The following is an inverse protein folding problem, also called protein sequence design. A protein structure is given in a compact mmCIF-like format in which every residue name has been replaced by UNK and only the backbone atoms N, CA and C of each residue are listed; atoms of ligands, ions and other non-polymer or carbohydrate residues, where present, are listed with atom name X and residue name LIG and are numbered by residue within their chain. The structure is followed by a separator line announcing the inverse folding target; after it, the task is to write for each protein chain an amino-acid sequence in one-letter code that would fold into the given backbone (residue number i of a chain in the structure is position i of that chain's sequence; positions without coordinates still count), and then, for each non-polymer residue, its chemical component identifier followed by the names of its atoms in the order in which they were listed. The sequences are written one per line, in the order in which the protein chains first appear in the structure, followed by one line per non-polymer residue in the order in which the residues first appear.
data_IF_451978583824
#
_entry.id   IF_451978583824
#
_cell.length_a   1.000
_cell.length_b   1.000
_cell.length_c   1.000
_cell.angle_alpha   90.00
_cell.angle_beta   90.00
_cell.angle_gamma   90.00
#
_symmetry.space_group_name_H-M   'P 1'
#
loop_
_entity.id
_entity.type
_entity.pdbx_description
1 polymer ?
#
# COMPACT_ATOMS: atom_id res chain seq x y z
N UNK A 1 24.78 -8.51 40.46
CA UNK A 1 24.00 -7.89 39.80
C UNK A 1 24.72 -7.84 38.47
N UNK A 2 23.77 -7.37 37.74
CA UNK A 2 24.45 -7.92 36.27
C UNK A 2 24.16 -5.93 35.70
N UNK A 3 25.96 -5.87 35.45
CA UNK A 3 25.89 -4.49 34.99
C UNK A 3 25.61 -3.99 33.58
N UNK A 4 24.20 -3.14 33.50
CA UNK A 4 23.73 -3.14 31.47
C UNK A 4 24.87 -2.69 31.16
N UNK A 5 25.40 -2.93 30.23
CA UNK A 5 26.55 -2.40 28.96
C UNK A 5 25.98 -1.33 28.70
N UNK A 6 26.07 -0.19 29.00
CA UNK A 6 25.70 1.37 28.21
C UNK A 6 26.38 1.24 26.40
N UNK A 7 25.37 1.96 26.10
CA UNK A 7 25.43 2.04 24.52
C UNK A 7 25.44 3.71 24.48
N UNK A 8 26.06 4.42 24.04
CA UNK A 8 26.46 5.42 23.69
C UNK A 8 25.52 6.06 22.53
N UNK A 9 24.92 7.69 22.00
CA UNK A 9 24.74 7.53 20.94
C UNK A 9 25.24 7.82 19.63
N UNK A 10 26.56 7.75 19.92
CA UNK A 10 27.53 7.52 18.36
C UNK A 10 27.46 6.18 18.08
N UNK A 11 27.41 5.36 19.36
CA UNK A 11 27.45 3.42 19.04
C UNK A 11 26.09 3.04 18.30
N UNK A 12 24.93 3.68 19.00
CA UNK A 12 23.66 3.68 18.37
C UNK A 12 23.88 4.28 17.09
N UNK A 13 23.83 5.11 16.41
CA UNK A 13 24.16 5.49 15.06
C UNK A 13 24.92 5.33 14.20
N UNK A 14 26.09 4.50 14.70
CA UNK A 14 27.09 3.45 13.86
C UNK A 14 26.36 2.50 13.53
N UNK A 15 25.59 1.45 14.55
CA UNK A 15 24.72 0.19 14.32
C UNK A 15 23.32 0.67 13.47
N UNK A 16 23.10 1.90 13.68
CA UNK A 16 21.95 1.91 12.67
C UNK A 16 22.67 1.99 11.66
N UNK A 17 23.53 2.65 11.43
CA UNK A 17 23.78 3.09 9.85
C UNK A 17 24.41 1.79 8.94
N UNK A 18 24.61 0.74 10.06
CA UNK A 18 25.21 -0.50 9.22
C UNK A 18 23.80 -1.43 8.83
N UNK A 19 22.87 -1.35 10.27
CA UNK A 19 21.67 -2.60 10.13
C UNK A 19 21.19 -1.69 8.92
N UNK A 20 20.35 -0.74 9.23
CA UNK A 20 20.18 0.14 7.79
C UNK A 20 20.96 0.49 6.37
N UNK A 21 21.84 -0.36 6.15
CA UNK A 21 22.53 -0.30 4.62
C UNK A 21 22.98 0.90 5.03
N UNK A 22 22.93 2.03 5.50
CA UNK A 22 23.42 3.36 4.90
C UNK A 22 24.93 3.74 4.98
N UNK A 23 25.78 2.85 5.72
CA UNK A 23 27.22 2.87 5.95
C UNK A 23 27.43 2.41 4.48
N UNK A 24 28.54 3.52 3.99
CA UNK A 24 28.83 2.49 2.30
C UNK A 24 29.28 0.83 2.43
N UNK A 25 30.21 0.60 3.43
CA UNK A 25 30.92 -0.92 3.81
C UNK A 25 29.25 -1.64 4.15
N UNK A 26 28.52 -1.60 4.16
CA UNK A 26 26.77 -2.14 4.55
C UNK A 26 26.01 -1.89 3.52
N UNK A 27 26.35 -1.54 2.55
CA UNK A 27 24.71 -1.53 1.20
C UNK A 27 24.71 -2.99 1.03
N UNK A 28 23.67 -3.17 0.59
CA UNK A 28 23.10 -4.27 -0.17
C UNK A 28 23.01 -4.36 -1.68
N UNK A 29 22.57 -5.32 -2.35
CA UNK A 29 23.00 -5.54 -2.96
C UNK A 29 21.36 -5.42 -3.95
N UNK A 30 20.19 -5.04 -3.41
CA UNK A 30 18.73 -5.57 -3.71
C UNK A 30 17.79 -4.62 -3.28
N UNK A 31 17.15 -4.03 -4.01
CA UNK A 31 15.86 -3.32 -3.58
C UNK A 31 14.87 -4.06 -2.46
N UNK A 32 14.68 -5.47 -2.51
CA UNK A 32 13.97 -6.21 -1.48
C UNK A 32 15.17 -5.81 -0.41
N UNK A 33 16.63 -6.64 -0.39
CA UNK A 33 17.16 -6.58 1.12
C UNK A 33 17.14 -4.90 1.47
N UNK A 34 17.29 -4.14 1.01
CA UNK A 34 17.27 -2.67 1.38
C UNK A 34 15.63 -1.98 1.81
N UNK A 35 14.76 -3.12 1.95
CA UNK A 35 12.98 -2.71 2.80
C UNK A 35 13.30 -3.43 3.84
N UNK A 36 14.33 -5.02 3.55
CA UNK A 36 14.13 -5.72 4.53
C UNK A 36 15.25 -5.34 6.14
N UNK A 37 16.35 -4.28 5.72
CA UNK A 37 17.65 -3.62 6.65
C UNK A 37 16.00 -2.62 7.67
N UNK A 38 15.32 -1.93 6.82
CA UNK A 38 14.20 -1.07 7.61
C UNK A 38 13.03 -1.48 7.54
N UNK A 39 12.63 -2.70 7.84
CA UNK A 39 11.34 -3.21 7.24
C UNK A 39 10.30 -3.23 6.74
N UNK A 40 10.36 -1.69 5.68
CA UNK A 40 9.62 -1.62 4.73
C UNK A 40 10.40 -0.09 4.44
N UNK A 41 10.29 0.37 3.04
CA UNK A 41 10.53 1.84 2.59
C UNK A 41 9.15 2.77 2.41
N UNK A 42 9.17 3.51 2.80
CA UNK A 42 8.08 4.82 2.73
C UNK A 42 7.96 4.95 1.12
N UNK A 43 6.69 4.74 0.92
CA UNK A 43 6.04 4.89 -0.69
C UNK A 43 5.08 6.12 -1.08
N UNK A 44 4.52 6.99 -0.07
CA UNK A 44 3.42 7.75 -0.60
C UNK A 44 3.99 8.80 -1.87
N UNK A 45 5.19 9.06 -1.71
CA UNK A 45 6.03 10.09 -2.78
C UNK A 45 6.28 8.99 -3.93
N UNK A 46 6.11 8.99 -5.24
CA UNK A 46 6.51 8.16 -6.21
C UNK A 46 8.20 8.03 -6.25
N UNK A 47 9.09 9.10 -6.14
CA UNK A 47 10.09 8.85 -5.99
C UNK A 47 11.15 8.31 -4.76
N UNK A 48 10.44 8.30 -3.43
CA UNK A 48 10.61 7.78 -2.12
C UNK A 48 11.17 6.56 -2.03
N UNK A 49 10.67 6.02 -2.75
CA UNK A 49 10.97 4.42 -2.71
C UNK A 49 12.55 4.25 -3.28
N UNK A 50 12.46 5.09 -4.69
CA UNK A 50 13.82 4.79 -5.49
C UNK A 50 14.74 5.33 -4.32
N UNK A 51 14.82 6.45 -4.30
CA UNK A 51 15.56 7.61 -3.57
C UNK A 51 15.75 6.61 -2.25
N UNK A 52 15.63 6.07 -1.51
CA UNK A 52 15.51 5.36 -0.31
C UNK A 52 16.31 3.69 -0.88
N UNK A 53 16.03 3.58 -1.73
CA UNK A 53 16.89 2.08 -2.37
C UNK A 53 18.09 2.84 -2.68
N UNK A 54 18.34 3.77 -3.75
CA UNK A 54 19.66 4.37 -4.05
C UNK A 54 20.41 4.75 -3.03
N UNK A 55 19.45 5.16 -1.72
CA UNK A 55 20.66 5.32 -0.31
C UNK A 55 21.20 3.82 0.37
N UNK A 56 20.39 2.79 -0.10
CA UNK A 56 20.99 1.38 0.34
C UNK A 56 21.81 0.77 -0.20
N UNK A 57 21.43 0.67 -1.85
CA UNK A 57 21.72 -0.32 -2.49
C UNK A 57 23.14 0.18 -3.26
N UNK A 58 24.09 -0.90 -3.37
CA UNK A 58 25.47 -0.41 -4.45
C UNK A 58 24.76 -0.57 -5.98
N UNK A 59 24.72 0.54 -6.79
CA UNK A 59 24.82 0.71 -8.12
C UNK A 59 22.83 0.68 -8.77
N UNK A 60 23.11 0.40 -8.23
CA UNK A 60 20.99 0.59 -7.81
C UNK A 60 20.50 1.55 -9.22
N UNK A 61 20.03 0.81 -10.53
CA UNK A 61 19.03 1.47 -11.12
C UNK A 61 17.32 1.59 -10.97
N UNK A 62 16.47 2.72 -11.91
CA UNK A 62 15.29 2.59 -11.51
C UNK A 62 14.65 1.42 -12.05
N UNK A 63 14.94 0.76 -13.23
CA UNK A 63 14.79 -0.21 -13.87
C UNK A 63 14.75 -1.57 -12.69
N UNK A 64 15.65 -1.76 -11.58
CA UNK A 64 16.17 -2.44 -10.44
C UNK A 64 14.39 -2.50 -10.00
N UNK A 65 14.27 -1.55 -9.54
CA UNK A 65 13.45 -0.85 -8.03
C UNK A 65 12.03 -1.34 -9.13
N UNK A 66 11.89 -0.86 -10.45
CA UNK A 66 10.67 -1.39 -11.02
C UNK A 66 10.31 -2.50 -11.23
N UNK A 67 11.43 -3.21 -11.82
CA UNK A 67 11.39 -4.99 -11.71
C UNK A 67 10.75 -5.64 -10.30
N UNK A 68 11.22 -5.30 -9.54
CA UNK A 68 10.91 -6.04 -8.07
C UNK A 68 9.18 -5.17 -7.65
N UNK A 69 9.40 -4.22 -8.10
CA UNK A 69 7.89 -3.61 -7.82
C UNK A 69 6.64 -4.25 -8.54
N UNK A 70 6.63 -3.89 -9.73
CA UNK A 70 5.97 -4.49 -11.10
C UNK A 70 6.24 -6.11 -11.59
N UNK A 71 6.76 -6.41 -11.66
CA UNK A 71 7.51 -7.68 -12.40
C UNK A 71 7.44 -8.83 -11.51
N UNK A 72 8.72 -9.03 -10.87
CA UNK A 72 8.79 -10.24 -9.90
C UNK A 72 7.68 -9.89 -9.18
N UNK A 73 7.23 -8.08 -8.60
CA UNK A 73 6.24 -7.97 -7.40
C UNK A 73 6.93 -8.76 -5.90
N UNK A 74 8.29 -8.78 -5.86
CA UNK A 74 8.35 -9.22 -4.79
C UNK A 74 9.01 -8.05 -3.81
N UNK A 75 8.66 -7.06 -4.08
CA UNK A 75 7.99 -6.00 -3.21
C UNK A 75 7.08 -5.41 -3.30
N UNK A 76 6.15 -5.11 -2.42
CA UNK A 76 4.52 -5.22 -2.45
C UNK A 76 4.69 -3.67 -1.66
N UNK A 77 2.99 -3.25 -2.36
CA UNK A 77 2.78 -1.89 -1.83
C UNK A 77 1.81 -2.15 -0.97
N UNK A 78 1.99 -1.47 0.42
CA UNK A 78 0.72 -1.49 1.15
C UNK A 78 0.31 -0.47 2.17
N UNK A 79 -1.16 0.06 2.32
CA UNK A 79 -1.34 0.74 3.31
C UNK A 79 -1.30 0.35 4.76
N UNK A 80 -0.50 0.67 5.52
CA UNK A 80 0.06 -0.10 7.27
C UNK A 80 0.17 1.31 8.50
N UNK A 81 0.96 1.65 8.31
CA UNK A 81 1.19 2.44 10.16
C UNK A 81 1.04 3.76 9.61
N UNK A 82 -0.36 4.09 10.75
CA UNK A 82 -0.97 5.25 10.24
C UNK A 82 -1.48 5.84 8.53
N UNK A 83 -2.52 5.08 8.22
CA UNK A 83 -2.87 5.20 6.78
C UNK A 83 -1.60 5.49 5.71
N UNK A 84 -0.30 5.25 5.69
CA UNK A 84 0.67 5.53 5.27
C UNK A 84 1.07 4.36 4.39
N UNK A 85 1.35 4.79 3.12
CA UNK A 85 1.78 4.03 1.74
C UNK A 85 3.56 3.71 2.14
N UNK A 86 3.01 2.14 2.29
CA UNK A 86 5.07 1.62 2.48
C UNK A 86 5.35 0.51 1.27
N UNK A 87 6.24 -0.15 1.05
CA UNK A 87 6.68 -1.12 0.56
C UNK A 87 7.72 -1.90 1.29
N UNK A 88 7.14 -3.19 1.34
CA UNK A 88 7.80 -4.64 2.04
C UNK A 88 7.94 -5.55 1.08
N UNK A 89 8.90 -6.64 1.82
CA UNK A 89 9.27 -7.42 1.02
C UNK A 89 7.68 -8.61 1.01
N UNK A 90 7.75 -9.48 -0.14
CA UNK A 90 6.91 -10.74 -0.44
C UNK A 90 6.38 -11.25 1.18
N UNK A 91 7.02 -12.10 1.83
CA UNK A 91 6.95 -12.50 2.73
C UNK A 91 6.46 -12.05 4.26
N UNK A 92 6.98 -10.66 4.29
CA UNK A 92 6.51 -9.86 5.58
C UNK A 92 5.22 -9.23 5.50
N UNK A 93 4.41 -9.26 4.11
CA UNK A 93 3.01 -8.99 4.20
C UNK A 93 1.95 -9.45 5.29
N UNK A 94 2.17 -10.67 5.48
CA UNK A 94 1.04 -11.30 6.79
C UNK A 94 1.41 -10.82 8.03
N UNK A 95 2.89 -10.66 8.52
CA UNK A 95 3.30 -10.22 9.62
C UNK A 95 2.66 -8.64 9.97
N UNK A 96 2.58 -7.88 8.43
CA UNK A 96 2.44 -6.23 8.72
C UNK A 96 0.99 -6.37 9.04
N UNK A 97 0.09 -7.35 8.04
CA UNK A 97 -1.34 -7.70 8.49
C UNK A 97 -1.93 -7.61 9.59
N UNK A 98 -1.14 -8.40 10.30
CA UNK A 98 -1.41 -9.27 11.69
C UNK A 98 -0.73 -8.49 12.73
N UNK A 99 -0.26 -6.99 12.39
CA UNK A 99 0.20 -6.18 13.40
C UNK A 99 -0.58 -5.28 13.57
N UNK A 100 0.27 -3.92 12.39
CA UNK A 100 -0.57 -2.79 12.46
C UNK A 100 -2.01 -2.01 11.61
N UNK A 101 -1.72 -3.23 10.24
CA UNK A 101 -2.12 -2.68 9.23
C UNK A 101 -4.01 -3.29 9.41
N UNK A 102 -4.21 -4.78 10.26
CA UNK A 102 -5.62 -4.87 10.11
C UNK A 102 -6.53 -4.21 11.14
N UNK A 103 -5.87 -3.40 12.30
CA UNK A 103 -6.55 -2.46 13.31
C UNK A 103 -7.04 -1.17 12.26
N UNK A 104 -5.75 -0.61 11.61
CA UNK A 104 -5.98 0.70 10.58
C UNK A 104 -7.40 0.25 9.59
N UNK A 105 -7.25 -1.28 9.06
CA UNK A 105 -8.23 -1.49 8.13
C UNK A 105 -9.44 -1.04 8.56
N UNK A 106 -9.63 -1.43 9.76
CA UNK A 106 -11.35 -1.79 10.22
C UNK A 106 -11.25 -0.22 10.93
N UNK A 107 -10.86 0.32 11.43
CA UNK A 107 -11.22 1.47 11.49
C UNK A 107 -11.49 2.35 10.22
N UNK A 108 -10.77 2.37 8.69
CA UNK A 108 -11.19 3.03 7.83
C UNK A 108 -12.47 1.91 7.50
N UNK A 109 -12.58 1.29 7.90
CA UNK A 109 -13.68 0.50 7.16
C UNK A 109 -15.29 1.18 8.07
N UNK A 110 -15.10 1.53 8.79
CA UNK A 110 -16.08 2.06 10.24
C UNK A 110 -15.99 3.39 9.90
N UNK A 111 -15.25 4.25 9.21
CA UNK A 111 -14.97 5.85 8.72
C UNK A 111 -16.09 5.81 7.04
N UNK A 112 -15.43 4.50 6.74
CA UNK A 112 -16.78 4.35 5.15
C UNK A 112 -17.71 4.30 5.57
N UNK A 113 -18.25 3.27 6.06
CA UNK A 113 -19.38 3.12 6.98
C UNK A 113 -20.59 4.21 7.32
N UNK A 114 -19.97 5.10 8.13
CA UNK A 114 -20.18 6.02 8.68
C UNK A 114 -20.40 7.19 7.73
N UNK A 115 -20.01 7.47 6.70
CA UNK A 115 -19.83 8.15 5.66
C UNK A 115 -20.95 8.10 4.45
N UNK A 116 -20.88 6.65 4.38
CA UNK A 116 -22.45 6.07 3.24
C UNK A 116 -23.09 6.33 4.00
N UNK A 117 -23.79 5.97 5.58
CA UNK A 117 -24.77 6.34 6.15
C UNK A 117 -25.61 7.62 6.23
N UNK A 118 -23.79 8.79 5.95
CA UNK A 118 -24.74 10.37 6.39
C UNK A 118 -24.87 11.16 4.97
N UNK A 119 -24.12 10.45 4.27
CA UNK A 119 -23.93 11.04 2.56
C UNK A 119 -23.85 10.09 1.63
N UNK A 120 -24.48 8.90 1.45
CA UNK A 120 -24.23 8.37 0.88
C UNK A 120 -25.53 7.92 0.21
N UNK A 121 -25.66 7.46 -1.00
CA UNK A 121 -27.20 6.56 -1.32
C UNK A 121 -27.31 5.68 -0.48
N UNK A 122 -28.65 5.60 -0.46
CA UNK A 122 -29.94 4.93 0.16
C UNK A 122 -29.51 3.22 -0.12
N UNK A 123 -29.60 2.56 1.07
CA UNK A 123 -29.08 1.20 0.77
C UNK A 123 -27.69 0.71 0.45
N UNK A 124 -26.54 1.62 1.05
CA UNK A 124 -24.91 1.12 0.79
C UNK A 124 -24.68 1.38 2.50
N UNK A 125 -25.15 0.35 2.91
CA UNK A 125 -24.60 -0.51 3.98
C UNK A 125 -23.46 -1.21 3.80
N UNK A 126 -23.86 -1.82 5.05
CA UNK A 126 -22.78 -2.68 5.51
C UNK A 126 -22.43 -4.40 4.36
N UNK A 127 -23.57 -4.44 4.23
CA UNK A 127 -23.81 -6.15 3.16
C UNK A 127 -23.57 -5.20 1.51
N UNK A 128 -24.01 -4.52 1.49
CA UNK A 128 -23.66 -3.47 -0.34
C UNK A 128 -22.24 -3.42 0.24
N UNK A 129 -21.19 -2.99 1.16
CA UNK A 129 -19.73 -2.27 1.12
C UNK A 129 -19.31 -3.75 1.00
N UNK A 130 -19.40 -4.61 1.82
CA UNK A 130 -18.87 -7.00 0.91
C UNK A 130 -19.11 -6.57 0.14
N UNK A 131 -20.17 -6.32 -1.09
CA UNK A 131 -20.47 -7.06 -2.27
C UNK A 131 -19.84 -6.42 -3.15
N UNK A 132 -19.93 -4.87 -3.49
CA UNK A 132 -19.00 -4.33 -4.26
C UNK A 132 -17.38 -4.58 -3.96
N UNK A 133 -17.28 -4.77 -2.73
CA UNK A 133 -15.68 -5.28 -2.45
C UNK A 133 -15.15 -6.78 -3.11
N UNK A 134 -16.21 -7.52 -2.84
CA UNK A 134 -16.33 -8.69 -3.90
C UNK A 134 -16.36 -8.20 -5.17
N UNK A 135 -17.29 -7.92 -5.85
CA UNK A 135 -17.57 -7.43 -7.20
C UNK A 135 -15.56 -6.71 -7.97
N UNK A 136 -15.48 -5.82 -7.15
CA UNK A 136 -13.96 -5.32 -7.77
C UNK A 136 -13.11 -5.96 -7.30
N UNK A 137 -12.87 -7.17 -6.60
CA UNK A 137 -12.18 -8.20 -6.35
C UNK A 137 -12.05 -9.50 -8.06
N UNK A 138 -13.34 -9.68 -7.89
CA UNK A 138 -13.47 -10.49 -9.03
C UNK A 138 -13.45 -9.93 -10.57
N UNK A 139 -13.84 -8.76 -10.56
CA UNK A 139 -12.87 -7.83 -11.86
C UNK A 139 -11.46 -7.74 -11.60
N UNK A 140 -10.79 -7.99 -10.85
CA UNK A 140 -9.09 -7.58 -11.00
C UNK A 140 -8.58 -8.87 -10.86
N UNK A 141 -9.10 -10.09 -11.04
CA UNK A 141 -8.45 -11.44 -10.87
C UNK A 141 -7.61 -11.39 -11.94
N UNK A 142 -8.18 -11.02 -13.06
CA UNK A 142 -7.28 -11.50 -14.39
C UNK A 142 -6.31 -10.85 -14.37
N UNK A 143 -5.88 -10.08 -13.27
CA UNK A 143 -4.48 -9.36 -13.52
C UNK A 143 -4.00 -8.26 -14.36
N UNK A 144 -5.24 -7.96 -15.00
CA UNK A 144 -4.81 -6.45 -15.41
C UNK A 144 -4.83 -5.02 -14.83
N UNK A 145 -4.02 -4.73 -15.45
CA UNK A 145 -3.89 -3.73 -14.60
C UNK A 145 -5.07 -2.57 -14.85
N UNK A 146 -5.82 -1.66 -14.30
CA UNK A 146 -7.47 -0.93 -14.39
C UNK A 146 -7.34 0.74 -13.39
N UNK A 147 -7.40 1.54 -13.97
CA UNK A 147 -7.24 2.70 -13.20
C UNK A 147 -8.80 2.87 -12.55
N UNK A 148 -8.72 3.85 -11.11
CA UNK A 148 -10.03 3.70 -10.49
C UNK A 148 -11.36 4.55 -11.37
N UNK A 149 -10.81 4.79 -12.53
CA UNK A 149 -11.59 5.43 -13.69
C UNK A 149 -12.24 3.99 -14.23
N UNK A 150 -11.74 3.40 -14.77
CA UNK A 150 -11.92 2.09 -15.63
C UNK A 150 -12.55 1.12 -14.49
N UNK A 151 -12.55 0.74 -13.12
CA UNK A 151 -13.40 0.06 -12.17
C UNK A 151 -15.03 0.74 -11.83
N UNK A 152 -14.63 2.16 -11.83
CA UNK A 152 -15.98 2.66 -11.57
C UNK A 152 -16.80 2.66 -12.68
N UNK A 153 -16.26 2.80 -14.69
CA UNK A 153 -16.99 2.80 -15.30
C UNK A 153 -17.12 0.57 -16.15
N UNK A 154 -16.72 0.04 -15.08
CA UNK A 154 -16.50 -1.40 -15.53
C UNK A 154 -17.15 -2.60 -14.34
N UNK A 155 -17.24 -1.63 -13.48
CA UNK A 155 -18.22 -2.58 -12.16
C UNK A 155 -18.79 -1.81 -11.89
N UNK A 156 -20.69 -2.13 -12.00
CA UNK A 156 -21.32 -0.62 -11.68
C UNK A 156 -21.70 -0.39 -10.09
N UNK A 157 -21.46 -1.82 -9.38
CA UNK A 157 -22.24 -1.77 -8.12
C UNK A 157 -20.82 -0.83 -7.46
N UNK A 158 -19.26 -0.20 -8.13
CA UNK A 158 -19.03 0.56 -7.54
C UNK A 158 -18.84 1.95 -8.11
N UNK A 159 -20.13 2.15 -8.69
CA UNK A 159 -20.59 3.15 -9.52
C UNK A 159 -21.04 4.81 -8.31
N UNK A 160 -21.18 6.09 -8.44
CA UNK A 160 -21.56 6.85 -7.51
C UNK A 160 -21.01 7.50 -6.96
N UNK A 161 -21.56 8.21 -6.21
CA UNK A 161 -20.43 9.50 -5.41
C UNK A 161 -21.30 9.63 -3.96
N UNK A 162 -20.55 9.82 -3.12
CA UNK A 162 -21.09 10.37 -1.69
C UNK A 162 -20.73 11.75 -1.84
N UNK A 163 -21.41 12.89 -1.82
CA UNK A 163 -22.07 14.24 -1.32
C UNK A 163 -21.83 14.57 -0.07
N UNK A 164 -20.05 14.68 0.50
CA UNK A 164 -19.57 14.95 1.43
C UNK A 164 -20.02 16.84 1.55
N UNK A 165 -20.15 16.66 3.18
CA UNK A 165 -20.31 18.08 3.90
C UNK A 165 -21.23 18.92 2.98
N UNK A 166 -22.12 19.22 1.85
CA UNK A 166 -23.01 19.65 0.69
C UNK A 166 -22.84 20.77 1.45
N UNK A 167 -22.74 21.69 2.99
CA UNK A 167 -23.38 22.59 3.24
C UNK A 167 -22.21 23.38 3.82
N UNK A 168 -20.97 22.56 3.51
CA UNK A 168 -19.73 23.36 3.38
C UNK A 168 -18.68 23.44 2.22
N UNK A 169 -17.56 24.38 2.46
CA UNK A 169 -17.07 25.01 1.36
C UNK A 169 -15.63 24.20 1.23
N UNK A 170 -15.75 23.18 1.39
CA UNK A 170 -14.68 21.65 1.34
C UNK A 170 -14.65 20.75 1.54
N UNK A 171 -16.54 20.72 0.88
CA UNK A 171 -17.08 19.83 0.87
C UNK A 171 -17.60 19.47 -1.14
N UNK A 172 -18.22 18.34 -1.08
CA UNK A 172 -18.40 17.82 -2.95
C UNK A 172 -18.49 16.42 -2.71
N UNK A 173 -18.38 16.43 -4.20
CA UNK A 173 -18.54 15.15 -4.59
C UNK A 173 -17.76 14.25 -4.59
N UNK A 174 -17.65 13.02 -3.80
CA UNK A 174 -16.33 12.00 -4.01
C UNK A 174 -16.81 10.77 -4.43
N UNK A 175 -16.33 10.25 -5.51
CA UNK A 175 -16.75 8.79 -5.96
C UNK A 175 -16.37 7.86 -4.86
N UNK A 176 -17.43 6.92 -5.31
CA UNK A 176 -17.46 5.49 -4.05
C UNK A 176 -15.92 4.96 -4.58
N UNK A 177 -15.71 4.20 -5.93
CA UNK A 177 -14.83 3.37 -6.13
C UNK A 177 -13.66 3.55 -5.97
N UNK A 178 -12.40 4.70 -5.76
CA UNK A 178 -11.44 4.94 -4.96
C UNK A 178 -11.39 4.91 -3.27
N UNK A 179 -12.67 4.92 -2.49
CA UNK A 179 -12.59 4.80 -1.14
C UNK A 179 -13.06 3.00 -0.94
N UNK A 180 -13.50 2.67 -1.82
CA UNK A 180 -13.74 0.98 -1.92
C UNK A 180 -12.04 -0.02 -1.93
N UNK A 181 -11.13 0.87 -3.27
CA UNK A 181 -9.98 0.58 -3.36
C UNK A 181 -9.23 0.67 -2.64
N UNK A 182 -8.52 2.00 -1.71
CA UNK A 182 -7.89 2.03 -0.51
C UNK A 182 -8.61 1.34 0.66
N UNK A 183 -10.23 1.23 0.74
CA UNK A 183 -10.55 -0.45 1.82
C UNK A 183 -9.16 -1.39 1.32
N UNK A 184 -9.66 -1.90 0.46
CA UNK A 184 -9.15 -3.05 0.11
C UNK A 184 -7.52 -3.22 0.01
N UNK A 185 -7.31 -2.30 -0.42
CA UNK A 185 -5.61 -1.99 -0.24
C UNK A 185 -5.13 -2.42 1.23
N UNK A 186 -6.01 -1.72 2.49
CA UNK A 186 -6.05 -1.77 3.52
C UNK A 186 -6.05 -3.55 4.30
N UNK A 187 -7.02 -3.64 3.78
CA UNK A 187 -7.26 -5.45 4.26
C UNK A 187 -6.50 -6.13 3.58
N UNK A 188 -5.30 -5.86 2.53
CA UNK A 188 -4.31 -6.70 2.25
C UNK A 188 -4.77 -8.17 1.53
N UNK A 189 -5.87 -8.06 0.50
CA UNK A 189 -6.21 -8.77 -0.18
C UNK A 189 -5.37 -9.98 -0.78
N UNK A 190 -5.53 -11.16 -0.76
CA UNK A 190 -4.47 -11.89 -1.26
C UNK A 190 -4.08 -11.63 -2.48
N UNK A 191 -2.56 -11.68 -2.61
CA UNK A 191 -1.63 -10.94 -3.73
C UNK A 191 -1.54 -9.22 -3.49
N UNK A 192 -1.34 -8.44 -2.59
CA UNK A 192 -0.41 -7.14 -2.78
C UNK A 192 -1.24 -6.56 -3.98
N UNK A 193 -1.81 -5.34 -2.61
CA UNK A 193 -2.38 -4.59 -4.19
C UNK A 193 -0.68 -3.83 -4.71
N UNK A 194 -0.93 -3.54 -5.75
CA UNK A 194 -0.17 -2.12 -6.58
C UNK A 194 -0.49 -0.95 -6.64
N UNK A 195 -0.61 -0.21 -5.55
CA UNK A 195 -1.01 1.56 -6.04
C UNK A 195 -0.52 2.37 -7.02
N UNK A 196 -0.68 3.20 -7.87
CA UNK A 196 -0.41 3.12 -9.06
C UNK A 196 1.04 3.74 -9.41
N UNK A 197 1.39 3.22 -10.11
CA UNK A 197 2.68 3.29 -11.01
C UNK A 197 2.39 4.94 -11.61
N UNK A 198 3.23 6.16 -11.46
CA UNK A 198 3.36 7.16 -12.02
C UNK A 198 3.56 6.95 -13.57
N UNK A 199 4.41 6.39 -14.12
CA UNK A 199 4.87 5.87 -15.18
C UNK A 199 4.19 5.53 -16.01
N UNK A 200 3.03 4.49 -15.77
CA UNK A 200 1.86 4.19 -16.60
C UNK A 200 0.57 4.03 -16.23
N UNK A 201 0.42 5.56 -15.22
CA UNK A 201 -0.85 6.25 -14.87
C UNK A 201 -1.73 5.45 -13.95
N UNK A 202 -2.66 6.10 -13.44
CA UNK A 202 -2.64 5.46 -11.66
C UNK A 202 -3.36 4.15 -11.63
N UNK A 203 -3.36 3.03 -12.14
CA UNK A 203 -3.78 1.96 -12.17
C UNK A 203 -3.70 0.97 -11.24
N UNK A 204 -4.46 -0.26 -10.75
CA UNK A 204 -5.02 -0.83 -9.69
C UNK A 204 -4.80 -2.15 -10.40
N UNK A 205 -4.52 -3.32 -10.04
CA UNK A 205 -3.76 -4.84 -10.28
C UNK A 205 -4.03 -5.61 -8.67
N UNK A 206 -4.45 -6.68 -8.62
CA UNK A 206 -3.95 -7.52 -7.72
C UNK A 206 -2.78 -8.40 -8.18
N UNK A 207 -1.46 -7.97 -7.04
CA UNK A 207 -0.18 -9.14 -6.95
C UNK A 207 -0.53 -10.49 -6.99
N UNK A 208 -1.73 -11.36 -7.73
CA UNK A 208 -1.44 -12.91 -7.93
C UNK A 208 -0.36 -12.57 -8.90
N UNK A 209 1.16 -13.64 -8.57
CA UNK A 209 1.54 -13.97 -9.25
C UNK A 209 0.98 -14.43 -10.98
N UNK A 210 1.21 -13.97 -11.65
CA UNK A 210 0.91 -14.30 -13.18
C UNK A 210 0.99 -15.86 -13.27
N UNK A 211 0.21 -17.05 -12.37
CA UNK A 211 0.13 -18.21 -12.63
C UNK A 211 -0.14 -18.53 -14.65
N UNK A 212 0.94 -18.89 -14.88
CA UNK A 212 1.33 -19.77 -16.03
C UNK A 212 1.19 -21.19 -15.58
N UNK A 213 0.73 -21.86 -16.43
CA UNK A 213 0.00 -23.37 -15.96
C UNK A 213 0.89 -24.37 -15.78
#
# INVERSE_FOLDING_TARGET
MTLVREVTDDERRARLGVRHALAGSARVRSPEDAARAVVCLHATEPPSVHLSCWARVGDVTVDDVEGALYQARSLVRQLSMRETLFVFPRDLVPAVWGSAAARVAAVHRKRLLKDLARWGPAGHDVDWLAGVEQAVLAHLADGVPRSSKQVREQVPEAGGVIVQAPDKSWGGPVAIAPKVLTQLSLDGAPGGWVPPNPSCGRRWTISAPCGCP
#
